data_IF_436801884643
#
_entry.id   IF_436801884643
#
_cell.length_a   1.000
_cell.length_b   1.000
_cell.length_c   1.000
_cell.angle_alpha   90.00
_cell.angle_beta   90.00
_cell.angle_gamma   90.00
#
_symmetry.space_group_name_H-M   'P 1'
#
loop_
_entity.id
_entity.type
_entity.pdbx_description
1 polymer ?
#
# COMPACT_ATOMS: atom_id res chain seq x y z
N UNK A 1 -7.90 4.89 33.18
CA UNK A 1 -7.54 3.09 32.81
C UNK A 1 -9.07 2.47 32.66
N UNK A 2 -8.92 1.38 31.51
CA UNK A 2 -10.12 1.02 30.74
C UNK A 2 -10.74 -0.14 32.01
N UNK A 3 -10.49 -0.38 32.87
CA UNK A 3 -10.66 -1.49 34.00
C UNK A 3 -11.11 -0.84 35.27
N UNK A 4 -10.67 0.75 35.48
CA UNK A 4 -11.28 1.75 35.95
C UNK A 4 -12.70 2.55 35.69
N UNK A 5 -13.07 2.49 34.56
CA UNK A 5 -13.66 3.08 33.92
C UNK A 5 -15.10 1.75 33.71
N UNK A 6 -14.91 -0.06 33.52
CA UNK A 6 -15.51 -0.37 33.26
C UNK A 6 -15.87 -1.76 34.24
N UNK A 7 -14.71 -1.60 35.04
CA UNK A 7 -14.68 -2.80 36.32
C UNK A 7 -13.95 -3.80 35.62
N UNK A 8 -14.02 -4.63 36.21
CA UNK A 8 -13.21 -6.10 36.55
C UNK A 8 -13.48 -6.58 35.07
N UNK A 9 -12.28 -6.91 34.74
CA UNK A 9 -12.65 -8.17 33.44
C UNK A 9 -13.25 -7.30 32.14
N UNK A 10 -13.45 -5.63 32.26
CA UNK A 10 -13.79 -5.02 30.97
C UNK A 10 -12.25 -5.60 29.71
N UNK A 11 -11.12 -5.27 30.10
CA UNK A 11 -10.45 -5.50 29.12
C UNK A 11 -10.21 -7.33 28.07
N UNK A 12 -10.44 -8.10 28.95
CA UNK A 12 -10.97 -9.64 28.71
C UNK A 12 -12.00 -9.48 27.79
N UNK A 13 -12.86 -8.96 28.37
CA UNK A 13 -14.67 -8.98 27.59
C UNK A 13 -14.40 -8.51 26.03
N UNK A 14 -13.81 -6.96 26.08
CA UNK A 14 -13.77 -6.42 25.02
C UNK A 14 -12.51 -6.18 24.26
N UNK A 15 -11.22 -7.01 24.43
CA UNK A 15 -9.97 -6.99 23.67
C UNK A 15 -9.41 -8.39 23.99
N UNK A 16 -9.64 -9.51 23.87
CA UNK A 16 -8.81 -10.38 24.62
C UNK A 16 -7.69 -10.92 23.82
N UNK A 17 -7.71 -10.26 22.47
CA UNK A 17 -6.41 -10.17 21.51
C UNK A 17 -5.37 -9.58 22.05
N UNK A 18 -5.66 -8.19 22.34
CA UNK A 18 -4.67 -7.23 23.02
C UNK A 18 -4.32 -7.62 24.32
N UNK A 19 -4.97 -8.34 25.05
CA UNK A 19 -4.84 -8.85 26.45
C UNK A 19 -4.13 -10.08 25.95
N UNK A 20 -4.17 -11.39 24.56
CA UNK A 20 -3.30 -12.38 24.76
C UNK A 20 -2.06 -11.52 24.62
N UNK A 21 -1.79 -11.35 23.71
CA UNK A 21 -0.55 -10.60 22.97
C UNK A 21 0.32 -9.88 23.93
N UNK A 22 -0.41 -9.07 24.55
CA UNK A 22 0.41 -8.09 26.18
C UNK A 22 1.40 -8.93 27.02
N UNK A 23 0.22 -10.21 27.27
CA UNK A 23 0.79 -11.24 28.35
C UNK A 23 1.64 -12.38 28.05
N UNK A 24 1.91 -12.36 26.54
CA UNK A 24 3.13 -13.11 26.06
C UNK A 24 4.59 -12.67 26.03
N UNK A 25 4.28 -10.76 26.40
CA UNK A 25 5.92 -10.61 26.91
C UNK A 25 5.52 -9.88 28.28
N UNK A 26 4.83 -10.82 29.16
CA UNK A 26 4.65 -10.47 30.60
C UNK A 26 4.09 -9.27 31.06
N UNK A 27 3.56 -8.57 30.13
CA UNK A 27 2.64 -7.09 30.54
C UNK A 27 1.14 -7.39 30.78
N UNK A 28 1.21 -7.12 32.03
CA UNK A 28 -0.68 -7.18 32.53
C UNK A 28 -0.88 -5.44 32.37
N UNK A 29 -1.75 -5.79 30.86
CA UNK A 29 -2.45 -4.71 30.66
C UNK A 29 -3.70 -4.14 31.15
N UNK A 30 -4.21 -4.83 31.98
CA UNK A 30 -5.04 -4.41 33.23
C UNK A 30 -4.23 -3.52 34.55
N UNK A 31 -3.19 -3.71 34.90
CA UNK A 31 -2.56 -2.96 35.54
C UNK A 31 -1.59 -2.21 35.26
N UNK A 32 -0.97 -1.87 33.86
CA UNK A 32 0.10 -1.26 33.45
C UNK A 32 -0.62 -0.69 32.00
N UNK A 33 -0.34 0.83 31.69
CA UNK A 33 -0.77 1.23 30.83
C UNK A 33 -0.23 1.29 29.75
N UNK A 34 -1.12 0.95 28.30
CA UNK A 34 -0.45 0.78 26.83
C UNK A 34 0.17 2.00 26.72
N UNK A 35 1.56 2.11 26.63
CA UNK A 35 1.60 3.38 25.82
C UNK A 35 1.95 2.98 24.32
N UNK A 36 1.27 4.00 23.81
CA UNK A 36 0.93 4.43 22.05
C UNK A 36 1.61 5.59 21.66
N UNK A 37 1.74 5.41 20.55
CA UNK A 37 2.10 6.64 19.29
C UNK A 37 1.62 6.84 18.23
N UNK A 38 1.26 7.70 17.04
CA UNK A 38 1.18 7.65 16.08
C UNK A 38 2.34 6.95 15.09
N UNK A 39 1.83 6.07 14.66
CA UNK A 39 3.12 5.63 13.02
C UNK A 39 2.10 5.38 11.82
N UNK A 40 2.81 5.15 10.73
CA UNK A 40 2.16 4.75 9.51
C UNK A 40 2.12 3.80 9.50
N UNK A 41 0.20 3.83 8.58
CA UNK A 41 -0.91 2.84 9.12
C UNK A 41 -1.54 2.45 8.15
N UNK A 42 -1.16 3.41 6.99
CA UNK A 42 -1.93 3.29 5.57
C UNK A 42 -1.54 4.00 4.64
N UNK A 43 -0.88 3.84 3.35
CA UNK A 43 -0.61 4.66 2.25
C UNK A 43 -1.91 5.16 1.16
N UNK A 44 -2.12 6.42 0.76
CA UNK A 44 -3.57 6.88 0.45
C UNK A 44 -2.66 6.75 -1.01
N UNK A 45 -1.41 7.29 -1.71
CA UNK A 45 -0.58 7.19 -2.76
C UNK A 45 -0.93 5.91 -3.84
N UNK A 46 -0.53 5.90 -4.61
CA UNK A 46 -0.03 4.79 -5.54
C UNK A 46 -0.11 4.87 -6.55
N UNK A 47 -0.18 3.63 -7.63
CA UNK A 47 -0.19 4.03 -9.09
C UNK A 47 -2.01 4.54 -9.28
N UNK A 48 -2.22 5.72 -10.53
CA UNK A 48 -3.06 5.89 -10.68
C UNK A 48 -4.16 5.17 -11.91
N UNK A 49 -5.13 4.37 -12.08
CA UNK A 49 -5.64 3.72 -12.59
C UNK A 49 -7.01 4.84 -13.02
N UNK A 50 -7.53 3.73 -14.27
CA UNK A 50 -8.59 3.93 -14.84
C UNK A 50 -9.73 3.06 -13.87
N UNK A 51 -11.22 3.06 -14.51
CA UNK A 51 -12.29 2.61 -13.61
C UNK A 51 -12.19 1.24 -13.67
N UNK A 52 -11.39 -0.23 -14.54
CA UNK A 52 -11.20 -1.07 -15.17
C UNK A 52 -10.15 -1.59 -14.03
N UNK A 53 -9.32 -0.68 -13.42
CA UNK A 53 -8.33 -1.51 -12.92
C UNK A 53 -6.78 -1.16 -13.68
N UNK A 54 -7.05 -0.47 -14.56
CA UNK A 54 -5.73 -0.27 -15.55
C UNK A 54 -4.65 0.76 -15.19
N UNK A 55 -3.47 0.44 -15.09
CA UNK A 55 -3.26 1.94 -14.84
C UNK A 55 -3.23 2.99 -16.37
N UNK A 56 -2.93 4.20 -15.73
CA UNK A 56 -3.02 5.38 -17.30
C UNK A 56 -1.57 5.37 -17.92
N UNK A 57 -0.68 5.12 -17.37
CA UNK A 57 0.66 5.01 -17.95
C UNK A 57 1.16 3.77 -18.36
N UNK A 58 0.88 2.62 -18.13
CA UNK A 58 1.73 1.05 -18.26
C UNK A 58 0.13 0.70 -19.13
N UNK A 59 0.05 0.38 -20.02
CA UNK A 59 -0.91 -0.24 -20.95
C UNK A 59 -0.78 -1.74 -20.48
N UNK A 60 -2.03 -2.86 -20.03
CA UNK A 60 -1.85 -4.09 -19.67
C UNK A 60 -1.66 -4.52 -17.89
N UNK A 61 -0.91 -3.31 -17.62
CA UNK A 61 -0.61 -3.27 -16.25
C UNK A 61 -2.47 -3.12 -15.16
N UNK A 62 -2.68 -3.29 -14.33
CA UNK A 62 -3.94 -3.63 -13.85
C UNK A 62 -3.07 -4.06 -12.32
N UNK A 63 -3.99 -3.01 -11.41
CA UNK A 63 -3.23 -2.69 -9.75
C UNK A 63 -4.62 -2.79 -8.91
N UNK A 64 -4.74 -3.01 -7.84
CA UNK A 64 -6.06 -2.87 -6.93
C UNK A 64 -5.70 -2.45 -5.29
N UNK A 65 -6.44 -2.27 -4.66
CA UNK A 65 -5.79 -2.29 -2.91
C UNK A 65 -4.87 -0.74 -2.59
N UNK A 66 -4.16 -1.08 -1.53
CA UNK A 66 -3.39 -0.59 -1.19
C UNK A 66 -2.28 0.13 -1.75
N UNK A 67 -1.87 -0.48 -2.76
CA UNK A 67 -0.96 -0.08 -3.90
C UNK A 67 -1.44 1.42 -5.39
N UNK A 68 -2.93 1.44 -5.16
CA UNK A 68 -3.74 2.06 -5.85
C UNK A 68 -3.53 3.53 -5.14
N UNK A 69 -3.14 4.76 -5.71
CA UNK A 69 -3.52 6.59 -5.47
C UNK A 69 -5.25 6.64 -5.90
N UNK A 70 -5.26 7.67 -5.32
CA UNK A 70 -6.84 8.66 -5.35
C UNK A 70 -8.24 8.13 -4.99
N UNK A 71 -8.50 7.04 -4.97
CA UNK A 71 -9.83 6.30 -4.82
C UNK A 71 -9.98 7.16 -3.26
N UNK A 72 -9.08 7.30 -2.38
CA UNK A 72 -9.43 7.75 -1.13
C UNK A 72 -9.21 9.15 -0.78
N UNK A 73 -8.76 9.97 -1.81
CA UNK A 73 -7.87 11.00 -1.90
C UNK A 73 -6.70 11.47 -0.88
N UNK A 74 -6.68 12.57 -0.05
CA UNK A 74 -5.86 12.61 1.13
C UNK A 74 -5.75 11.79 2.23
N UNK A 75 -6.58 11.38 2.75
CA UNK A 75 -7.02 10.64 4.08
C UNK A 75 -8.19 9.68 3.68
N UNK A 76 -8.00 8.39 3.95
CA UNK A 76 -8.28 7.43 3.93
C UNK A 76 -9.61 7.35 5.35
N UNK A 77 -10.67 6.91 4.76
CA UNK A 77 -12.19 7.18 6.10
C UNK A 77 -12.13 5.08 6.74
N UNK A 78 -12.06 5.32 7.95
CA UNK A 78 -12.01 3.87 8.75
C UNK A 78 -12.89 3.08 8.15
N UNK A 79 -12.11 1.80 8.03
CA UNK A 79 -12.89 0.70 7.47
C UNK A 79 -13.11 0.72 6.17
N UNK A 80 -12.94 1.39 5.10
CA UNK A 80 -12.63 1.45 3.30
C UNK A 80 -11.35 0.26 3.07
N UNK A 81 -10.32 -0.02 3.60
CA UNK A 81 -9.28 -0.88 2.64
C UNK A 81 -9.80 -1.78 2.36
N UNK A 82 -10.16 -2.79 3.17
CA UNK A 82 -10.85 -4.09 2.88
C UNK A 82 -11.75 -4.00 1.89
N UNK A 83 -12.74 -3.63 1.77
CA UNK A 83 -13.79 -3.26 1.07
C UNK A 83 -13.08 -2.81 -0.67
N UNK A 84 -11.93 -1.59 -0.42
CA UNK A 84 -11.45 -1.34 -1.28
C UNK A 84 -10.72 -2.53 -2.68
N UNK A 85 -9.90 -3.49 -1.42
CA UNK A 85 -9.51 -4.56 -2.12
C UNK A 85 -10.29 -5.34 -2.63
N UNK A 86 -11.25 -5.51 -1.79
CA UNK A 86 -12.41 -6.86 -2.34
C UNK A 86 -13.15 -6.32 -3.56
N UNK A 87 -13.64 -4.68 -4.17
CA UNK A 87 -14.45 -4.11 -4.96
C UNK A 87 -13.30 -4.07 -6.17
N UNK A 88 -12.26 -2.85 -5.96
CA UNK A 88 -11.59 -2.79 -7.13
C UNK A 88 -10.65 -4.01 -7.42
N UNK A 89 -10.59 -5.06 -6.62
CA UNK A 89 -9.64 -6.60 -6.87
C UNK A 89 -10.50 -7.06 -7.81
N UNK A 90 -11.69 -7.03 -7.53
CA UNK A 90 -12.80 -8.11 -8.57
C UNK A 90 -12.92 -7.20 -10.15
N UNK A 91 -12.50 -5.76 -9.60
CA UNK A 91 -12.77 -5.58 -11.06
C UNK A 91 -11.86 -5.26 -11.99
N UNK A 92 -10.78 -5.33 -11.17
CA UNK A 92 -9.12 -5.35 -11.69
C UNK A 92 -9.05 -6.63 -12.33
N UNK A 93 -9.36 -7.46 -11.76
CA UNK A 93 -8.91 -9.09 -11.63
C UNK A 93 -9.80 -9.48 -12.89
N UNK A 94 -11.32 -8.99 -13.17
CA UNK A 94 -11.87 -9.57 -14.52
C UNK A 94 -11.67 -9.10 -15.34
N UNK A 95 -10.77 -7.59 -15.50
CA UNK A 95 -10.40 -6.91 -16.91
C UNK A 95 -9.05 -7.27 -16.96
N UNK A 96 -7.96 -7.55 -15.95
CA UNK A 96 -6.73 -8.31 -16.43
C UNK A 96 -7.00 -9.69 -17.16
N UNK A 97 -8.23 -10.00 -16.28
CA UNK A 97 -8.43 -12.03 -17.30
C UNK A 97 -8.71 -11.95 -18.43
N UNK A 98 -9.85 -11.02 -19.09
CA UNK A 98 -10.06 -10.44 -20.57
C UNK A 98 -9.20 -10.26 -21.09
N UNK A 99 -8.44 -8.80 -21.25
CA UNK A 99 -7.02 -8.18 -21.91
C UNK A 99 -5.97 -9.85 -21.95
N UNK A 100 -5.96 -10.36 -21.08
CA UNK A 100 -4.97 -11.41 -20.89
C UNK A 100 -5.18 -12.54 -22.17
N UNK A 101 -6.73 -12.40 -22.33
CA UNK A 101 -6.56 -13.48 -23.80
C UNK A 101 -6.24 -12.78 -25.33
N UNK A 102 -6.87 -11.41 -25.38
CA UNK A 102 -6.41 -11.10 -26.75
C UNK A 102 -4.99 -10.23 -26.29
N UNK A 103 -3.96 -10.26 -25.57
CA UNK A 103 -2.73 -9.78 -25.21
C UNK A 103 -1.87 -10.68 -26.13
N UNK A 104 -0.95 -10.11 -26.86
CA UNK A 104 -0.08 -10.64 -28.03
C UNK A 104 1.63 -10.59 -27.02
N UNK A 105 1.86 -11.29 -26.25
CA UNK A 105 3.20 -11.10 -25.44
C UNK A 105 4.38 -10.73 -26.65
N UNK A 106 5.03 -9.69 -26.48
CA UNK A 106 5.88 -9.66 -27.33
C UNK A 106 7.07 -10.09 -26.32
N UNK A 107 8.47 -10.04 -27.92
CA UNK A 107 9.73 -10.12 -26.90
C UNK A 107 10.06 -9.45 -25.49
N UNK A 108 10.72 -10.01 -24.63
CA UNK A 108 10.94 -9.35 -23.25
C UNK A 108 12.26 -8.48 -23.94
N UNK A 109 12.20 -6.95 -23.64
CA UNK A 109 13.20 -6.09 -23.88
C UNK A 109 13.59 -5.11 -23.04
N UNK A 110 15.13 -4.45 -22.73
CA UNK A 110 15.08 -3.03 -22.26
C UNK A 110 15.27 -2.08 -22.83
N UNK A 111 14.52 -1.88 -23.91
CA UNK A 111 14.24 -0.91 -24.86
C UNK A 111 13.82 0.67 -24.77
N UNK A 112 13.03 0.13 -23.39
CA UNK A 112 12.32 1.37 -22.96
C UNK A 112 12.99 2.24 -22.36
N UNK A 113 14.23 1.43 -21.63
CA UNK A 113 15.27 2.11 -20.91
C UNK A 113 16.47 2.92 -21.78
N UNK A 114 16.65 2.19 -22.54
CA UNK A 114 17.51 2.71 -23.57
C UNK A 114 16.80 4.36 -24.19
N UNK A 115 15.52 3.95 -24.79
CA UNK A 115 14.86 5.36 -25.10
C UNK A 115 14.75 6.67 -24.10
N UNK A 116 14.23 5.99 -22.91
CA UNK A 116 14.64 7.13 -21.80
C UNK A 116 15.79 7.33 -21.45
N UNK A 117 17.08 6.66 -21.39
CA UNK A 117 18.26 7.19 -21.33
C UNK A 117 18.47 8.37 -22.49
N UNK A 118 18.12 7.68 -24.25
CA UNK A 118 18.54 8.93 -25.49
C UNK A 118 17.91 10.04 -24.97
N UNK A 119 16.11 9.99 -24.47
CA UNK A 119 15.48 11.26 -24.09
C UNK A 119 16.32 12.51 -23.20
N UNK A 120 16.70 11.86 -22.36
CA UNK A 120 17.32 12.18 -20.86
C UNK A 120 18.68 12.83 -21.87
N UNK A 121 19.44 11.93 -22.69
CA UNK A 121 20.87 13.08 -23.02
C UNK A 121 20.36 13.82 -24.08
N UNK A 122 19.25 13.54 -24.88
CA UNK A 122 19.09 14.63 -25.74
C UNK A 122 18.33 16.27 -24.96
N UNK A 123 17.93 15.86 -24.10
CA UNK A 123 17.18 17.32 -23.05
C UNK A 123 18.53 17.70 -22.32
N UNK A 124 19.28 17.61 -22.61
CA UNK A 124 21.18 17.87 -21.51
C UNK A 124 20.90 17.58 -20.05
N UNK A 125 20.23 16.22 -19.61
CA UNK A 125 19.89 15.99 -17.91
C UNK A 125 21.23 15.00 -18.09
N UNK A 126 21.89 15.36 -17.43
CA UNK A 126 23.26 14.54 -16.64
C UNK A 126 22.40 14.36 -15.45
N UNK A 127 22.92 12.98 -14.96
CA UNK A 127 22.57 12.57 -13.59
C UNK A 127 23.35 11.53 -13.09
N UNK A 128 23.95 11.34 -11.61
CA UNK A 128 24.77 10.00 -11.05
C UNK A 128 23.45 9.69 -10.03
N UNK A 129 22.04 9.81 -10.48
CA UNK A 129 21.32 9.10 -10.30
C UNK A 129 20.86 8.00 -10.80
N UNK A 130 21.42 6.68 -10.28
CA UNK A 130 20.86 5.38 -11.25
C UNK A 130 19.52 5.18 -11.36
N UNK A 131 19.09 5.19 -12.50
CA UNK A 131 17.52 4.68 -12.75
C UNK A 131 17.86 3.08 -13.44
N UNK A 132 16.32 2.44 -13.17
CA UNK A 132 15.24 2.40 -12.63
C UNK A 132 15.76 2.47 -11.21
N UNK A 133 15.26 3.02 -9.90
CA UNK A 133 15.72 3.21 -8.70
C UNK A 133 14.87 1.87 -8.24
N UNK A 134 15.37 0.67 -7.84
CA UNK A 134 14.17 -0.72 -7.61
C UNK A 134 13.70 -0.39 -6.22
N UNK A 135 15.10 0.19 -5.55
CA UNK A 135 14.81 0.44 -4.07
C UNK A 135 15.69 1.70 -3.60
N UNK A 136 14.50 3.05 -3.54
CA UNK A 136 15.13 4.16 -3.18
C UNK A 136 16.05 3.76 -1.66
N UNK A 137 17.04 4.61 -1.05
CA UNK A 137 17.48 4.91 0.55
C UNK A 137 16.04 5.58 1.09
N UNK A 138 15.12 4.82 1.71
CA UNK A 138 13.87 5.32 2.25
C UNK A 138 14.35 5.87 3.70
N UNK A 139 15.64 5.47 4.24
CA UNK A 139 16.51 6.20 5.45
C UNK A 139 16.11 8.00 5.56
N UNK A 140 15.90 8.19 6.50
CA UNK A 140 15.95 9.73 6.87
C UNK A 140 17.27 10.05 6.84
N UNK A 141 18.06 10.75 5.94
CA UNK A 141 19.18 11.21 5.86
C UNK A 141 19.08 12.61 6.70
N UNK A 142 19.97 12.84 7.74
CA UNK A 142 20.01 13.90 8.57
C UNK A 142 20.67 14.71 7.98
#
# INVERSE_FOLDING_TARGET
>A
MIEKIGGEGTIEKRIPAMMRMFASYGIDIRKEPILVYPTLHYQNGGLDINVNGMTTNVENLFVAGEAVGGIHGKNRLMGNSLLDIIVFGRSAGQNAAAAAKDTKVGKLTLDHIARFDAEREAAGISTDAVSPKLLPDYRYQK
#
